data_IF_685445541265
#
_entry.id   IF_685445541265
#
_cell.length_a   1.000
_cell.length_b   1.000
_cell.length_c   1.000
_cell.angle_alpha   90.00
_cell.angle_beta   90.00
_cell.angle_gamma   90.00
#
_symmetry.space_group_name_H-M   'P 1'
#
loop_
_entity.id
_entity.type
_entity.pdbx_description
1 polymer ?
#
# COMPACT_ATOMS: atom_id res chain seq x y z
N UNK A 1 41.54 -3.28 6.40
CA UNK A 1 40.99 -2.20 6.77
C UNK A 1 40.58 -0.81 5.35
N UNK A 2 39.31 -1.10 4.74
CA UNK A 2 38.79 0.23 4.27
C UNK A 2 37.94 0.76 4.52
N UNK A 3 38.03 2.11 4.90
CA UNK A 3 37.04 3.26 5.21
C UNK A 3 36.14 3.43 4.14
N UNK A 4 35.04 3.04 4.27
CA UNK A 4 33.50 3.23 3.17
C UNK A 4 32.62 4.36 3.76
N UNK A 5 32.90 5.32 3.04
CA UNK A 5 32.51 6.70 3.37
C UNK A 5 30.73 6.61 3.72
N UNK A 6 30.63 7.56 5.03
CA UNK A 6 29.31 7.80 5.50
C UNK A 6 28.59 8.89 4.18
N UNK A 7 27.56 7.73 3.84
CA UNK A 7 26.33 8.85 2.88
C UNK A 7 25.40 8.67 3.60
N UNK A 8 25.08 9.80 4.74
CA UNK A 8 23.89 10.38 4.81
C UNK A 8 24.04 11.17 4.97
N UNK A 9 23.20 12.37 3.46
CA UNK A 9 21.88 12.65 4.21
C UNK A 9 21.23 12.97 3.30
N UNK A 10 20.26 11.86 2.85
CA UNK A 10 18.74 12.20 2.80
C UNK A 10 17.43 12.40 3.61
N UNK A 11 17.54 12.63 5.15
CA UNK A 11 17.11 12.81 6.08
C UNK A 11 16.63 14.45 6.09
N UNK A 12 16.71 15.45 4.82
CA UNK A 12 16.59 16.67 5.00
C UNK A 12 15.12 17.60 4.27
N UNK A 13 14.22 16.44 3.90
CA UNK A 13 13.58 16.42 3.43
C UNK A 13 12.16 17.14 4.85
N UNK A 14 12.63 18.78 4.97
CA UNK A 14 11.70 19.31 6.18
C UNK A 14 11.43 20.54 5.56
N UNK A 15 10.28 20.29 4.49
CA UNK A 15 9.83 20.84 3.16
C UNK A 15 8.31 19.80 3.35
N UNK A 16 7.27 19.85 3.75
CA UNK A 16 6.55 20.97 3.93
C UNK A 16 5.94 21.95 5.16
N UNK A 17 6.10 22.62 5.79
CA UNK A 17 5.41 23.96 5.97
C UNK A 17 4.00 23.45 6.67
N UNK A 18 3.50 24.57 7.63
CA UNK A 18 2.12 24.56 8.68
C UNK A 18 2.03 25.31 7.54
N UNK A 19 0.84 24.44 6.87
CA UNK A 19 0.11 25.11 5.51
C UNK A 19 -1.31 25.35 6.42
N UNK A 20 -2.00 26.80 6.88
CA UNK A 20 -2.93 27.27 7.18
C UNK A 20 -4.23 26.56 6.63
N UNK A 21 -5.23 26.61 7.37
CA UNK A 21 -7.02 26.22 7.45
C UNK A 21 -7.19 26.60 5.94
N UNK A 22 -7.00 26.15 5.07
CA UNK A 22 -8.04 26.07 3.73
C UNK A 22 -8.46 24.72 3.72
N UNK A 23 -9.70 24.24 3.19
CA UNK A 23 -10.32 23.16 2.82
C UNK A 23 -9.26 22.60 1.98
N UNK A 24 -8.13 21.68 2.46
CA UNK A 24 -7.37 20.71 1.98
C UNK A 24 -7.94 19.51 1.31
N UNK A 25 -7.92 19.57 -0.21
CA UNK A 25 -8.72 18.49 -0.92
C UNK A 25 -7.87 17.10 -1.16
N UNK A 26 -6.35 17.74 -0.64
CA UNK A 26 -5.32 16.53 -0.46
C UNK A 26 -4.79 16.62 0.72
N UNK A 27 -3.96 15.03 0.96
CA UNK A 27 -3.58 14.33 1.92
C UNK A 27 -2.71 13.45 1.52
N UNK A 28 -1.62 13.56 2.40
CA UNK A 28 -0.56 12.30 2.46
C UNK A 28 -0.49 11.39 3.53
N UNK A 29 -1.00 9.78 3.27
CA UNK A 29 -0.93 8.70 4.00
C UNK A 29 0.70 7.97 4.28
N UNK A 30 0.76 7.67 5.26
CA UNK A 30 1.93 6.54 5.98
C UNK A 30 0.96 5.63 6.70
N UNK A 31 1.40 4.68 6.72
CA UNK A 31 1.07 3.13 7.45
C UNK A 31 1.66 1.77 6.65
N UNK A 32 0.35 0.98 7.25
CA UNK A 32 0.59 -0.51 6.47
C UNK A 32 -0.59 -1.11 6.24
N UNK A 33 -0.91 -1.75 5.08
CA UNK A 33 -2.17 -2.16 4.50
C UNK A 33 -2.93 -1.66 3.19
N UNK A 34 -3.78 -2.19 3.22
CA UNK A 34 -4.47 -1.74 1.88
C UNK A 34 -3.88 -0.46 0.76
N UNK A 35 -4.45 0.29 1.48
CA UNK A 35 -4.21 2.26 1.82
C UNK A 35 -2.72 2.26 1.47
N UNK A 36 -1.68 1.86 1.96
CA UNK A 36 -0.61 1.95 1.70
C UNK A 36 0.63 0.88 0.81
N UNK A 37 0.22 0.26 -0.11
CA UNK A 37 0.23 -0.69 -0.73
C UNK A 37 1.42 -1.77 0.32
N UNK A 38 0.91 -2.49 1.48
CA UNK A 38 1.82 -2.97 1.75
C UNK A 38 2.29 -1.79 3.06
N UNK A 39 3.81 -2.17 3.66
CA UNK A 39 3.97 -1.04 4.18
C UNK A 39 4.12 -0.02 3.32
N UNK A 40 4.02 1.17 3.28
CA UNK A 40 4.49 2.34 2.36
C UNK A 40 3.46 3.78 2.83
N UNK A 41 3.57 4.34 1.61
CA UNK A 41 2.53 5.69 1.47
C UNK A 41 1.46 6.01 0.86
N UNK A 42 0.79 7.00 0.90
CA UNK A 42 -0.41 7.34 -0.13
C UNK A 42 -0.51 9.13 -0.12
N UNK A 43 -0.54 9.17 -1.47
CA UNK A 43 -1.30 10.36 -1.88
C UNK A 43 -3.03 10.37 -2.30
N UNK A 44 -3.87 11.02 -2.10
CA UNK A 44 -5.09 11.22 -1.72
C UNK A 44 -5.93 12.27 -1.73
N UNK A 45 -6.67 12.40 -2.73
CA UNK A 45 -8.05 13.28 -2.71
C UNK A 45 -8.93 13.46 -2.15
N UNK A 46 -9.22 14.00 -1.02
CA UNK A 46 -10.27 14.21 0.34
C UNK A 46 -11.03 14.95 0.00
N UNK A 47 -12.51 14.85 0.13
CA UNK A 47 -13.76 15.49 0.41
C UNK A 47 -14.26 15.31 1.55
N UNK A 48 -15.16 15.74 1.88
CA UNK A 48 -16.08 15.26 3.30
C UNK A 48 -16.59 13.95 3.22
N UNK A 49 -16.79 13.25 2.63
CA UNK A 49 -17.47 11.68 2.63
C UNK A 49 -16.41 10.58 1.48
N UNK A 50 -15.39 11.38 0.72
CA UNK A 50 -14.56 10.71 -0.45
C UNK A 50 -12.72 10.41 -0.12
N UNK A 51 -12.75 9.53 -0.55
CA UNK A 51 -10.85 9.57 -0.22
C UNK A 51 -10.59 8.57 -1.62
N UNK A 52 -9.53 9.54 -2.44
CA UNK A 52 -9.64 8.72 -3.78
C UNK A 52 -7.92 8.40 -3.43
N UNK A 53 -7.14 7.68 -3.78
CA UNK A 53 -6.02 7.45 -3.46
C UNK A 53 -4.91 6.86 -4.31
N UNK A 54 -3.74 7.41 -4.85
CA UNK A 54 -2.66 6.24 -5.37
C UNK A 54 -1.82 5.94 -4.18
N UNK A 55 -1.07 4.63 -4.10
CA UNK A 55 -0.18 4.14 -2.96
C UNK A 55 0.92 3.60 -3.48
N UNK A 56 1.95 3.57 -2.66
CA UNK A 56 3.29 2.83 -3.11
C UNK A 56 3.93 2.49 -2.07
N UNK A 57 4.35 1.06 -1.67
CA UNK A 57 4.66 0.72 -0.37
C UNK A 57 5.35 -0.81 -1.01
N UNK A 58 5.64 -1.90 0.27
CA UNK A 58 6.25 -3.29 0.27
C UNK A 58 5.05 -3.88 1.06
N UNK A 59 5.06 -5.32 0.73
CA UNK A 59 4.04 -6.15 0.95
C UNK A 59 5.09 -7.23 1.87
N UNK A 60 5.95 -7.48 1.54
CA UNK A 60 7.20 -8.26 1.84
C UNK A 60 8.52 -7.89 1.99
N UNK A 61 9.68 -8.22 2.63
CA UNK A 61 10.97 -8.63 2.69
C UNK A 61 11.47 -10.27 3.15
N UNK A 62 12.51 -10.86 2.63
CA UNK A 62 13.36 -11.57 2.96
C UNK A 62 14.58 -11.40 2.09
N UNK A 63 15.59 -11.56 2.89
CA UNK A 63 16.69 -11.86 2.77
C UNK A 63 17.19 -12.58 1.37
N UNK A 64 16.49 -13.83 1.10
CA UNK A 64 16.44 -14.72 -0.17
C UNK A 64 15.80 -13.91 -1.44
N UNK A 65 14.87 -13.39 -1.10
CA UNK A 65 14.13 -13.13 -2.40
C UNK A 65 13.76 -11.78 -2.75
N UNK A 66 14.08 -10.45 -1.72
CA UNK A 66 14.43 -9.38 -1.81
C UNK A 66 13.07 -8.60 -1.50
N UNK A 67 12.72 -7.64 -1.45
CA UNK A 67 11.57 -7.12 -1.28
C UNK A 67 10.38 -7.36 -2.07
N UNK A 68 9.42 -7.07 -1.66
CA UNK A 68 7.75 -7.07 -2.80
C UNK A 68 7.39 -5.36 -2.88
N UNK A 69 7.89 -4.85 -3.52
CA UNK A 69 7.22 -3.41 -3.90
C UNK A 69 6.33 -3.17 -4.88
N UNK A 70 5.33 -2.85 -4.42
CA UNK A 70 4.46 -2.43 -5.64
C UNK A 70 3.56 -1.17 -5.33
N UNK A 71 2.53 -0.83 -6.25
CA UNK A 71 1.49 0.58 -6.43
C UNK A 71 0.19 -0.11 -6.38
N UNK A 72 -0.91 0.76 -5.79
CA UNK A 72 -2.06 0.29 -5.55
C UNK A 72 -2.87 1.54 -5.79
N UNK A 73 -4.04 1.69 -6.33
CA UNK A 73 -5.15 2.57 -6.29
C UNK A 73 -6.36 2.24 -5.64
N UNK A 74 -6.69 3.04 -4.85
CA UNK A 74 -8.66 2.66 -4.17
C UNK A 74 -9.46 3.88 -4.18
N UNK A 75 -10.64 3.60 -3.78
CA UNK A 75 -11.56 5.00 -3.73
C UNK A 75 -12.27 4.80 -2.55
N UNK A 76 -12.61 5.12 -1.02
CA UNK A 76 -13.04 5.03 0.08
C UNK A 76 -14.11 6.09 0.07
N UNK A 77 -15.48 5.72 0.53
CA UNK A 77 -16.62 6.41 1.05
C UNK A 77 -17.08 6.19 2.49
N UNK A 78 -17.78 6.99 2.70
CA UNK A 78 -18.40 7.35 4.62
C UNK A 78 -19.59 7.26 4.31
N UNK A 79 -20.38 7.72 3.01
CA UNK A 79 -21.82 7.57 2.76
C UNK A 79 -23.22 6.58 2.58
N UNK A 80 -22.37 5.40 2.36
CA UNK A 80 -23.03 4.70 1.66
C UNK A 80 -23.62 4.11 2.61
N UNK A 81 -23.71 4.06 4.11
CA UNK A 81 -25.38 3.91 4.88
C UNK A 81 -25.53 4.95 5.47
N UNK A 82 -25.71 6.61 4.86
CA UNK A 82 -26.56 7.16 5.82
C UNK A 82 -25.83 7.29 7.13
N UNK A 83 -24.70 7.37 6.98
CA UNK A 83 -24.11 7.38 9.03
C UNK A 83 -23.91 8.87 9.25
N UNK A 84 -24.25 9.48 10.36
CA UNK A 84 -23.98 10.66 10.73
C UNK A 84 -22.86 11.14 10.75
N UNK A 85 -21.77 10.12 10.28
CA UNK A 85 -20.33 10.11 10.64
C UNK A 85 -19.06 10.19 9.64
N UNK A 86 -18.08 11.06 9.18
CA UNK A 86 -17.77 10.52 8.13
C UNK A 86 -16.35 9.66 8.89
N UNK A 87 -16.93 8.80 9.81
CA UNK A 87 -15.00 8.04 10.57
C UNK A 87 -15.40 6.99 9.57
N UNK A 88 -16.53 6.11 9.14
CA UNK A 88 -16.87 5.07 8.55
C UNK A 88 -16.55 4.83 7.21
N UNK A 89 -15.40 4.41 6.79
CA UNK A 89 -15.38 4.13 5.52
C UNK A 89 -15.26 3.15 4.98
N UNK A 90 -16.04 2.87 3.65
CA UNK A 90 -15.90 1.67 2.62
C UNK A 90 -15.16 1.86 1.13
N UNK A 91 -14.62 0.73 1.29
CA UNK A 91 -13.70 1.37 -0.20
C UNK A 91 -13.52 0.02 -1.30
N UNK A 92 -13.33 0.04 -2.28
CA UNK A 92 -12.75 -0.64 -3.25
C UNK A 92 -11.18 -0.48 -3.32
N UNK A 93 -10.08 -1.35 -4.21
CA UNK A 93 -9.26 -1.32 -4.41
C UNK A 93 -8.32 -2.22 -5.49
N UNK A 94 -7.45 -1.78 -6.08
CA UNK A 94 -7.08 -2.44 -7.14
C UNK A 94 -5.31 -2.45 -6.74
N UNK A 95 -4.54 -2.95 -6.63
CA UNK A 95 -2.92 -2.94 -6.52
C UNK A 95 -2.05 -4.40 -6.95
N UNK A 96 -1.28 -4.02 -6.62
CA UNK A 96 -0.30 -5.28 -5.98
C UNK A 96 0.13 -5.83 -4.55
N UNK A 97 -0.35 -6.95 -4.72
CA UNK A 97 -0.59 -7.30 -3.05
C UNK A 97 0.49 -9.09 -2.88
N UNK A 98 1.65 -8.84 -3.61
CA UNK A 98 2.62 -9.70 -3.36
C UNK A 98 3.10 -10.17 -4.65
N UNK A 99 4.45 -11.16 -4.21
CA UNK A 99 5.35 -11.84 -5.87
C UNK A 99 5.02 -13.17 -5.64
N UNK A 100 5.11 -13.90 -6.43
CA UNK A 100 5.23 -15.45 -7.10
C UNK A 100 6.47 -15.26 -7.35
N UNK A 101 7.06 -16.69 -6.93
CA UNK A 101 8.67 -17.06 -7.70
C UNK A 101 7.96 -18.49 -8.35
N UNK A 102 8.73 -18.85 -9.56
CA UNK A 102 8.41 -19.68 -10.00
C UNK A 102 10.12 -20.30 -10.43
N UNK A 103 10.78 -21.74 -10.45
CA UNK A 103 11.82 -21.74 -11.21
C UNK A 103 11.55 -23.13 -12.06
N UNK A 104 12.35 -22.85 -13.62
CA UNK A 104 12.38 -23.17 -14.80
C UNK A 104 13.65 -23.77 -15.03
N UNK A 105 13.96 -25.08 -15.12
CA UNK A 105 15.07 -25.51 -15.65
C UNK A 105 15.09 -26.42 -17.09
N UNK A 106 16.22 -25.84 -17.65
CA UNK A 106 16.41 -25.85 -19.00
C UNK A 106 17.98 -27.19 -19.14
N UNK A 107 17.60 -28.03 -19.83
CA UNK A 107 18.48 -28.99 -19.87
C UNK A 107 19.76 -28.74 -21.57
N UNK A 108 20.71 -28.23 -21.47
CA UNK A 108 21.40 -27.63 -22.44
C UNK A 108 22.60 -28.90 -22.47
N UNK A 109 23.61 -28.97 -23.55
CA UNK A 109 24.85 -29.80 -23.80
C UNK A 109 25.74 -29.56 -22.44
N UNK A 110 25.68 -29.01 -21.62
CA UNK A 110 27.08 -28.41 -20.71
C UNK A 110 26.33 -28.48 -19.31
N UNK A 111 24.78 -29.11 -19.17
CA UNK A 111 24.57 -29.28 -17.81
C UNK A 111 22.72 -28.83 -17.54
N UNK A 112 22.62 -28.65 -16.40
CA UNK A 112 21.07 -27.89 -16.27
C UNK A 112 21.20 -26.82 -15.70
N UNK A 113 20.61 -25.76 -16.22
CA UNK A 113 20.46 -24.53 -15.89
C UNK A 113 18.86 -24.27 -15.48
N UNK A 114 19.54 -23.43 -14.00
CA UNK A 114 17.96 -22.99 -13.78
C UNK A 114 17.74 -21.60 -13.72
N UNK A 115 16.55 -20.86 -14.29
CA UNK A 115 16.13 -19.78 -14.27
C UNK A 115 15.07 -19.50 -12.77
N UNK A 116 15.09 -18.34 -12.72
CA UNK A 116 14.18 -17.91 -11.70
C UNK A 116 13.14 -16.99 -12.19
N UNK A 117 11.98 -17.00 -12.56
CA UNK A 117 10.98 -16.27 -12.86
C UNK A 117 10.37 -15.04 -12.00
N UNK A 118 10.31 -14.09 -11.85
CA UNK A 118 9.69 -13.76 -10.26
C UNK A 118 8.16 -12.55 -11.27
N UNK A 119 7.11 -13.23 -10.71
CA UNK A 119 5.47 -12.69 -11.31
C UNK A 119 5.15 -11.82 -10.46
N UNK A 120 4.63 -10.39 -10.44
CA UNK A 120 3.89 -9.65 -9.20
C UNK A 120 2.32 -10.48 -9.60
N UNK A 121 1.80 -10.04 -7.97
CA UNK A 121 0.63 -10.32 -7.59
C UNK A 121 -0.61 -9.51 -7.73
N UNK A 122 -1.56 -8.79 -8.55
CA UNK A 122 -2.01 -8.29 -8.43
C UNK A 122 -3.68 -8.55 -7.46
N UNK A 123 -3.64 -7.90 -6.78
CA UNK A 123 -5.49 -8.01 -5.89
C UNK A 123 -6.62 -6.97 -6.56
N UNK A 124 -7.35 -7.36 -6.40
CA UNK A 124 -8.97 -6.69 -6.19
C UNK A 124 -9.49 -6.83 -5.12
N UNK A 125 -9.92 -5.87 -4.51
CA UNK A 125 -10.37 -5.82 -3.27
C UNK A 125 -11.89 -4.67 -2.86
N UNK A 126 -12.20 -5.22 -1.20
CA UNK A 126 -12.93 -4.08 -0.54
C UNK A 126 -12.24 -4.10 0.82
N UNK A 127 -12.66 -3.26 1.06
CA UNK A 127 -11.70 -2.32 2.45
C UNK A 127 -12.85 -1.79 3.68
N UNK A 128 -12.89 -1.55 4.82
CA UNK A 128 -13.18 -1.01 6.14
C UNK A 128 -12.25 -0.01 6.17
N UNK A 129 -12.17 0.99 6.55
CA UNK A 129 -11.23 2.09 7.01
C UNK A 129 -11.97 3.20 7.85
N UNK A 130 -11.51 3.29 9.52
CA UNK A 130 -12.13 3.78 10.50
C UNK A 130 -10.89 5.19 10.73
N UNK A 131 -11.77 6.43 10.20
CA UNK A 131 -11.12 7.70 10.36
C UNK A 131 -11.18 7.88 11.68
N UNK A 132 -10.40 8.09 12.24
CA UNK A 132 -10.07 8.70 13.70
C UNK A 132 -10.71 10.05 14.22
N UNK A 133 -10.80 11.28 12.92
CA UNK A 133 -10.55 12.32 13.34
C UNK A 133 -11.71 12.73 11.98
N UNK A 134 -12.35 11.74 11.21
CA UNK A 134 -12.90 11.79 10.11
C UNK A 134 -12.65 11.72 8.70
N UNK A 135 -12.71 11.48 8.01
CA UNK A 135 -12.21 11.42 6.36
C UNK A 135 -11.32 12.21 5.80
N UNK A 136 -11.95 13.69 6.50
CA UNK A 136 -11.28 14.78 5.90
C UNK A 136 -10.13 15.80 6.87
N UNK A 137 -9.65 14.79 7.59
CA UNK A 137 -8.92 15.83 8.82
C UNK A 137 -8.17 14.33 8.92
N UNK A 138 -6.63 15.06 9.48
CA UNK A 138 -5.66 14.10 10.17
C UNK A 138 -5.77 13.54 11.21
N UNK A 139 -5.42 12.18 11.13
CA UNK A 139 -5.52 11.55 12.22
C UNK A 139 -5.14 9.89 11.90
N UNK A 140 -5.42 9.33 13.25
CA UNK A 140 -4.99 7.49 12.99
C UNK A 140 -6.14 7.25 12.29
N UNK A 141 -5.79 6.36 11.01
CA UNK A 141 -6.43 5.09 10.28
C UNK A 141 -6.25 3.84 10.72
N UNK A 142 -7.53 3.06 10.82
CA UNK A 142 -7.54 1.70 11.56
C UNK A 142 -8.31 0.86 10.21
N UNK A 143 -7.66 -0.46 9.59
CA UNK A 143 -8.84 -0.81 9.08
C UNK A 143 -8.67 -2.60 9.07
N UNK A 144 -9.78 -2.92 8.26
CA UNK A 144 -9.91 -4.64 7.18
C UNK A 144 -9.71 -4.46 6.03
N UNK A 145 -8.81 -5.56 5.25
CA UNK A 145 -9.65 -5.87 3.79
C UNK A 145 -9.05 -7.21 3.12
N UNK A 146 -10.22 -7.55 2.32
CA UNK A 146 -10.19 -8.50 1.84
C UNK A 146 -9.85 -7.97 0.01
N UNK A 147 -9.13 -9.28 -0.35
CA UNK A 147 -9.87 -9.39 -2.07
C UNK A 147 -9.11 -10.39 -2.73
N UNK A 148 -9.32 -10.77 -3.90
CA UNK A 148 -9.12 -11.55 -4.48
C UNK A 148 -7.88 -11.33 -5.50
N UNK A 149 -7.06 -12.46 -5.70
CA UNK A 149 -5.51 -12.27 -6.68
C UNK A 149 -6.05 -13.19 -8.25
N UNK A 150 -4.76 -12.52 -9.15
CA UNK A 150 -4.59 -13.42 -9.52
C UNK A 150 -3.33 -14.36 -9.54
N UNK A 151 -3.34 -14.51 -8.55
CA UNK A 151 -1.91 -15.94 -8.14
C UNK A 151 -2.11 -17.20 -8.67
N UNK A 152 -0.96 -17.84 -9.04
CA UNK A 152 -0.88 -19.17 -9.93
C UNK A 152 -0.96 -20.52 -8.73
N UNK A 153 -0.01 -20.10 -7.81
CA UNK A 153 0.94 -20.56 -6.93
C UNK A 153 0.67 -20.17 -5.61
N UNK A 154 -0.03 -18.71 -5.22
CA UNK A 154 -0.15 -18.78 -3.88
C UNK A 154 -1.67 -18.51 -3.67
N UNK A 155 -2.60 -18.30 -2.48
CA UNK A 155 -3.82 -17.86 -2.06
C UNK A 155 -4.87 -17.19 -3.01
N UNK A 156 -5.76 -17.80 -3.82
CA UNK A 156 -6.31 -16.85 -4.37
C UNK A 156 -6.99 -15.76 -3.71
N UNK A 157 -7.39 -15.64 -2.60
CA UNK A 157 -7.73 -14.50 -1.31
C UNK A 157 -6.58 -14.22 -0.69
N UNK A 158 -6.79 -13.49 -0.33
CA UNK A 158 -6.20 -12.21 0.84
C UNK A 158 -6.31 -11.28 1.63
N UNK A 159 -5.98 -10.61 2.37
CA UNK A 159 -6.77 -9.26 3.27
C UNK A 159 -5.31 -9.06 3.87
N UNK A 160 -5.58 -7.49 4.46
CA UNK A 160 -4.66 -6.92 5.21
C UNK A 160 -5.33 -6.24 6.06
N UNK A 161 -4.78 -5.99 8.12
CA UNK A 161 -5.11 -5.16 8.56
C UNK A 161 -4.47 -3.66 8.49
N UNK A 162 -5.06 -3.09 8.70
CA UNK A 162 -4.38 -1.40 8.02
C UNK A 162 -4.64 -0.62 9.83
N UNK A 163 -3.26 -0.12 9.64
CA UNK A 163 -3.01 1.22 10.62
C UNK A 163 -1.90 2.10 9.65
N UNK A 164 -2.40 3.13 10.27
CA UNK A 164 -1.82 4.30 9.76
C UNK A 164 -1.96 5.76 10.44
N UNK A 165 -1.38 7.11 9.56
CA UNK A 165 -1.70 7.84 9.90
C UNK A 165 -1.58 9.24 8.28
N UNK A 166 -2.92 9.62 8.48
CA UNK A 166 -3.29 10.90 7.56
C UNK A 166 -2.56 12.49 7.78
N UNK A 167 -2.19 12.45 6.64
CA UNK A 167 -1.59 14.10 7.08
C UNK A 167 -2.99 15.35 6.48
#
# INVERSE_FOLDING_TARGET
MKKIILLLPLLSLSCFAAVDSETKNHSVGFGIGAMYSGIGTNFSFVSKTDLKYISAGCTAYSSMTGSECGVGVGWIKTDLFDSNSNKHGFGVYVGSVGKESSYSNTSTSNGVEYYRHENNIYGVGVSYTYFMNGIDHSGTTFGISVHATNAEFESNYGGFFQVGYQF
#
